data_IF_948864734185
#
_entry.id   IF_948864734185
#
_cell.length_a   1.000
_cell.length_b   1.000
_cell.length_c   1.000
_cell.angle_alpha   90.00
_cell.angle_beta   90.00
_cell.angle_gamma   90.00
#
_symmetry.space_group_name_H-M   'P 1'
#
loop_
_entity.id
_entity.type
_entity.pdbx_description
1 polymer ?
#
# COMPACT_ATOMS: atom_id res chain seq x y z
N UNK A 1 -4.67 17.56 13.10
CA UNK A 1 -5.72 17.63 12.52
C UNK A 1 -6.90 16.47 12.14
N UNK A 2 -8.33 16.63 12.00
CA UNK A 2 -8.96 15.42 12.22
C UNK A 2 -10.21 15.60 11.84
N UNK A 3 -10.86 14.28 11.07
CA UNK A 3 -12.66 14.68 10.55
C UNK A 3 -13.04 13.53 10.12
N UNK A 4 -13.39 13.23 8.96
CA UNK A 4 -14.79 12.69 8.14
C UNK A 4 -14.36 12.76 6.76
N UNK A 5 -13.62 12.07 6.04
CA UNK A 5 -14.05 11.69 4.35
C UNK A 5 -14.87 12.23 3.85
N UNK A 6 -16.22 12.29 4.45
CA UNK A 6 -17.59 12.69 4.03
C UNK A 6 -17.95 14.25 4.07
N UNK A 7 -16.65 15.16 4.79
CA UNK A 7 -16.71 16.19 5.15
C UNK A 7 -15.82 17.18 4.19
N UNK A 8 -14.42 16.28 3.82
CA UNK A 8 -13.31 16.44 3.35
C UNK A 8 -12.62 15.30 2.72
N UNK A 9 -12.40 15.58 1.21
CA UNK A 9 -11.70 14.50 0.36
C UNK A 9 -10.10 14.36 0.80
N UNK A 10 -9.86 13.04 -0.01
CA UNK A 10 -8.67 12.84 0.89
C UNK A 10 -7.49 13.76 0.04
N UNK A 11 -7.79 14.22 -1.26
CA UNK A 11 -7.08 14.92 -2.28
C UNK A 11 -6.95 16.34 -1.42
N UNK A 12 -8.33 16.70 -0.90
CA UNK A 12 -7.99 17.96 0.15
C UNK A 12 -6.85 18.22 0.67
N UNK A 13 -7.23 17.12 1.79
CA UNK A 13 -6.78 16.79 2.94
C UNK A 13 -5.34 16.80 2.38
N UNK A 14 -4.29 16.29 1.81
CA UNK A 14 -3.53 16.00 1.02
C UNK A 14 -2.32 17.55 0.50
N UNK A 15 -3.42 18.31 -0.19
CA UNK A 15 -2.80 19.69 -0.97
C UNK A 15 -2.97 20.72 0.92
N UNK A 16 -3.40 20.41 1.43
CA UNK A 16 -3.35 21.37 2.54
C UNK A 16 -2.43 20.58 3.59
N UNK A 17 -1.90 19.65 3.40
CA UNK A 17 -0.82 19.25 4.25
C UNK A 17 0.82 19.93 3.46
N UNK A 18 0.77 19.51 1.63
CA UNK A 18 1.74 20.17 1.14
C UNK A 18 1.68 21.72 1.03
N UNK A 19 0.32 22.69 1.19
CA UNK A 19 0.40 24.39 0.97
C UNK A 19 0.97 24.59 2.36
N UNK A 20 0.50 23.81 3.48
CA UNK A 20 1.48 23.76 4.75
C UNK A 20 2.88 23.52 5.25
N UNK A 21 3.38 23.06 4.24
CA UNK A 21 4.76 22.74 4.53
C UNK A 21 4.79 21.68 5.95
N UNK A 22 3.73 20.97 5.88
CA UNK A 22 3.59 20.30 7.31
C UNK A 22 4.76 18.92 7.24
N UNK A 23 5.32 18.81 8.55
CA UNK A 23 5.20 17.30 8.58
C UNK A 23 4.85 16.56 9.96
N UNK A 24 4.45 15.24 9.46
CA UNK A 24 3.73 14.23 10.02
C UNK A 24 3.02 13.10 9.79
N UNK A 25 2.51 11.81 10.23
CA UNK A 25 1.89 11.50 9.62
C UNK A 25 0.37 11.80 9.94
N UNK A 26 -0.52 11.18 8.70
CA UNK A 26 -1.48 11.31 8.12
C UNK A 26 -1.89 9.96 8.24
N UNK A 27 -3.08 9.16 9.45
CA UNK A 27 -3.42 7.79 9.59
C UNK A 27 -5.13 8.26 8.68
N UNK A 28 -5.59 7.18 8.10
CA UNK A 28 -7.20 6.90 7.53
C UNK A 28 -7.50 6.15 8.06
N UNK A 29 -8.78 5.93 8.37
CA UNK A 29 -9.42 4.33 8.64
C UNK A 29 -10.72 4.49 7.34
N UNK A 30 -11.18 3.44 6.97
CA UNK A 30 -12.25 3.24 6.48
C UNK A 30 -13.62 2.82 7.65
N UNK A 31 -14.60 3.13 7.00
CA UNK A 31 -15.77 2.61 7.59
C UNK A 31 -16.00 1.47 6.85
N UNK A 32 -15.55 0.40 7.69
CA UNK A 32 -15.45 -1.39 7.19
C UNK A 32 -17.45 -1.37 6.73
N UNK A 33 -17.59 -2.06 5.37
CA UNK A 33 -18.38 -2.71 5.09
C UNK A 33 -18.62 -4.49 5.46
N UNK A 34 -19.60 -4.25 5.68
CA UNK A 34 -19.92 -6.05 6.40
C UNK A 34 -19.51 -6.55 5.42
N UNK A 35 -18.09 -7.25 5.19
CA UNK A 35 -18.04 -8.42 4.45
C UNK A 35 -19.06 -9.58 4.75
N UNK A 36 -19.89 -10.11 4.17
CA UNK A 36 -20.69 -10.66 4.04
C UNK A 36 -19.61 -12.17 3.78
N UNK A 37 -19.25 -12.90 4.85
CA UNK A 37 -18.75 -14.29 5.08
C UNK A 37 -19.87 -14.81 4.94
N UNK A 38 -20.16 -15.74 4.12
CA UNK A 38 -21.09 -17.10 4.17
C UNK A 38 -20.74 -17.70 4.90
N UNK A 39 -20.04 -17.89 5.87
CA UNK A 39 -19.70 -18.57 7.09
C UNK A 39 -20.30 -18.25 8.38
N UNK A 40 -21.49 -18.77 8.99
CA UNK A 40 -22.22 -18.99 10.32
C UNK A 40 -21.48 -19.11 11.45
N UNK A 41 -20.29 -19.53 11.35
CA UNK A 41 -19.29 -19.75 12.80
C UNK A 41 -18.20 -19.00 12.83
N UNK A 42 -17.72 -17.89 12.43
CA UNK A 42 -16.71 -16.95 12.61
C UNK A 42 -17.13 -15.84 12.60
N UNK A 43 -17.28 -15.15 13.78
CA UNK A 43 -17.29 -13.74 14.57
C UNK A 43 -17.25 -12.48 13.02
N UNK A 44 -17.50 -12.01 12.84
CA UNK A 44 -18.06 -10.98 11.89
C UNK A 44 -16.74 -10.53 11.72
N UNK A 45 -15.54 -10.30 11.31
CA UNK A 45 -14.17 -9.73 11.61
C UNK A 45 -14.65 -8.47 11.07
N UNK A 46 -14.98 -7.50 11.31
CA UNK A 46 -15.22 -6.09 10.62
C UNK A 46 -13.32 -5.94 10.43
N UNK A 47 -12.81 -5.88 9.16
CA UNK A 47 -11.64 -5.27 8.82
C UNK A 47 -11.42 -4.16 9.00
N UNK A 48 -11.68 -2.87 9.50
CA UNK A 48 -11.71 -1.93 9.27
C UNK A 48 -10.40 -1.42 8.54
N UNK A 49 -10.16 -1.76 7.50
CA UNK A 49 -8.89 -1.25 6.67
C UNK A 49 -8.41 0.13 6.53
N UNK A 50 -7.42 0.12 7.25
CA UNK A 50 -6.43 1.68 7.97
C UNK A 50 -4.68 1.85 7.02
N UNK A 51 -4.43 3.22 6.87
CA UNK A 51 -3.75 3.41 6.38
C UNK A 51 -2.61 4.67 6.76
N UNK A 52 -1.23 4.43 6.88
CA UNK A 52 -0.19 5.66 6.75
C UNK A 52 0.28 6.18 5.92
N UNK A 53 0.19 7.79 5.95
CA UNK A 53 1.06 8.66 5.11
C UNK A 53 1.78 9.02 5.55
N UNK A 54 2.91 8.87 5.75
CA UNK A 54 3.91 9.87 6.76
C UNK A 54 4.70 11.19 5.32
N UNK A 55 4.61 12.48 6.42
CA UNK A 55 5.56 13.52 5.51
C UNK A 55 6.06 14.21 5.66
N UNK A 56 7.34 14.90 5.35
CA UNK A 56 7.74 15.81 6.03
C UNK A 56 8.66 17.18 4.87
N UNK A 57 8.18 18.24 5.92
CA UNK A 57 7.71 19.72 4.63
C UNK A 57 6.53 19.82 3.42
N UNK A 58 6.16 18.51 3.71
CA UNK A 58 4.56 18.31 2.72
C UNK A 58 5.07 17.97 1.91
N UNK A 59 6.10 16.94 1.46
CA UNK A 59 6.43 15.95 0.54
C UNK A 59 5.95 14.55 0.95
N UNK A 60 5.63 13.82 0.81
CA UNK A 60 5.70 12.17 1.14
C UNK A 60 7.00 11.38 1.05
N UNK A 61 6.97 10.48 2.53
CA UNK A 61 7.91 10.10 2.74
C UNK A 61 7.98 8.40 2.60
N UNK A 62 6.70 7.98 2.97
CA UNK A 62 6.38 6.94 2.81
C UNK A 62 4.77 6.58 3.12
N UNK A 63 4.07 5.48 2.25
CA UNK A 63 2.56 5.43 2.73
C UNK A 63 2.58 3.83 2.93
N UNK A 64 1.56 3.46 3.59
CA UNK A 64 1.40 2.42 4.06
C UNK A 64 -0.09 1.11 4.07
N UNK A 65 -0.55 0.32 4.06
CA UNK A 65 -1.89 -0.04 4.87
C UNK A 65 -1.37 -0.93 6.58
N UNK A 66 -2.73 -1.04 6.63
CA UNK A 66 -2.27 -2.27 8.55
C UNK A 66 -2.50 -3.37 7.68
N UNK A 67 -1.89 -3.79 6.67
CA UNK A 67 -2.72 -4.87 6.31
C UNK A 67 -1.44 -6.51 6.18
N UNK A 68 -0.37 -6.01 6.46
CA UNK A 68 1.23 -6.29 6.66
C UNK A 68 2.23 -6.30 5.69
N UNK A 69 2.70 -8.03 5.87
CA UNK A 69 4.08 -8.53 4.97
C UNK A 69 3.83 -8.43 3.33
N UNK A 70 2.47 -9.03 3.05
CA UNK A 70 2.14 -9.25 1.58
C UNK A 70 2.74 -8.32 1.10
N UNK A 71 2.40 -7.35 0.68
CA UNK A 71 2.26 -6.30 -0.47
C UNK A 71 4.50 -6.22 -0.69
N UNK A 72 4.98 -5.99 0.79
CA UNK A 72 6.57 -6.38 0.63
C UNK A 72 7.32 -7.28 0.54
N UNK A 73 6.52 -8.85 0.10
CA UNK A 73 7.10 -9.84 -0.26
C UNK A 73 6.59 -10.28 -1.58
N UNK A 74 5.80 -9.39 -2.33
CA UNK A 74 5.62 -9.19 -4.02
C UNK A 74 6.62 -8.54 -4.64
N UNK A 75 6.73 -7.15 -3.90
CA UNK A 75 8.31 -6.55 -4.74
C UNK A 75 9.31 -7.59 -4.22
N UNK A 76 9.31 -7.84 -2.93
CA UNK A 76 10.99 -8.44 -2.79
C UNK A 76 10.82 -9.65 -4.18
N UNK A 77 10.02 -10.77 -4.45
CA UNK A 77 10.03 -11.79 -5.25
C UNK A 77 10.67 -11.45 -6.17
N UNK A 78 10.42 -9.84 -7.06
CA UNK A 78 11.46 -9.46 -8.45
C UNK A 78 12.86 -9.82 -8.24
N UNK A 79 13.25 -9.50 -7.10
CA UNK A 79 14.56 -9.61 -6.35
C UNK A 79 15.12 -10.79 -6.07
N UNK A 80 14.32 -11.96 -5.68
CA UNK A 80 14.84 -13.13 -5.12
C UNK A 80 15.24 -13.31 -3.50
N UNK A 81 14.53 -12.41 -3.10
CA UNK A 81 14.43 -11.76 -1.37
C UNK A 81 13.28 -12.31 -0.53
N UNK A 82 12.63 -12.40 -1.21
CA UNK A 82 11.35 -12.81 -0.20
C UNK A 82 11.61 -13.80 1.09
N UNK A 83 12.26 -14.61 0.91
CA UNK A 83 12.27 -15.47 1.94
C UNK A 83 13.77 -14.52 3.14
N UNK A 84 14.40 -13.56 2.82
CA UNK A 84 14.62 -12.83 3.84
C UNK A 84 13.69 -11.66 5.20
N UNK A 85 12.34 -11.87 4.53
CA UNK A 85 11.43 -11.12 5.64
C UNK A 85 11.05 -11.61 6.65
N UNK A 86 11.59 -13.28 6.24
CA UNK A 86 11.25 -14.15 7.86
C UNK A 86 12.35 -14.02 8.42
N UNK A 87 13.43 -13.83 7.60
CA UNK A 87 15.44 -14.36 8.43
C UNK A 87 15.17 -12.61 8.80
N UNK A 88 15.12 -11.36 8.53
CA UNK A 88 15.58 -10.37 8.96
C UNK A 88 14.19 -9.67 10.17
N UNK A 89 15.04 -9.76 11.62
CA UNK A 89 14.29 -9.40 12.36
C UNK A 89 14.73 -7.75 12.05
N UNK A 90 13.23 -6.79 12.59
CA UNK A 90 12.75 -5.80 12.53
C UNK A 90 13.82 -4.60 13.47
N UNK A 91 14.73 -4.11 13.39
CA UNK A 91 15.05 -2.75 13.90
C UNK A 91 13.91 -1.98 14.81
N UNK A 92 14.24 -2.20 16.37
CA UNK A 92 12.89 -1.75 17.32
C UNK A 92 12.45 -0.52 16.47
N UNK A 93 13.24 0.31 15.78
CA UNK A 93 13.35 1.64 14.94
C UNK A 93 11.60 2.08 14.51
N UNK A 94 11.75 1.43 13.72
CA UNK A 94 10.47 1.09 12.77
C UNK A 94 9.10 0.74 13.17
N UNK A 95 8.71 0.26 14.41
CA UNK A 95 7.95 -1.11 14.42
C UNK A 95 6.40 -0.87 14.82
N UNK A 96 5.96 0.58 14.80
CA UNK A 96 4.43 0.73 15.31
C UNK A 96 3.88 0.88 13.95
N UNK A 97 4.16 1.69 13.18
CA UNK A 97 3.03 2.58 12.24
C UNK A 97 3.58 2.16 10.75
N UNK A 98 5.03 1.59 10.73
CA UNK A 98 5.48 1.28 9.05
C UNK A 98 6.44 -0.04 9.53
N UNK A 99 6.03 -0.96 9.88
CA UNK A 99 6.43 -2.26 9.40
C UNK A 99 7.32 -2.56 8.75
N UNK A 100 6.65 -2.09 7.47
CA UNK A 100 7.40 -2.51 5.97
C UNK A 100 8.40 -1.68 5.68
N UNK A 101 8.36 -0.36 5.84
CA UNK A 101 9.88 0.73 5.77
C UNK A 101 10.77 0.15 6.49
N UNK A 102 10.78 -0.55 7.60
CA UNK A 102 11.44 -1.18 8.76
C UNK A 102 12.58 -2.15 7.91
N UNK A 103 11.87 -2.67 7.18
CA UNK A 103 12.61 -4.25 6.31
C UNK A 103 13.03 -3.39 5.66
N UNK A 104 12.38 -2.70 4.66
CA UNK A 104 13.26 -2.07 3.34
C UNK A 104 14.73 -1.59 4.08
N UNK A 105 14.56 -0.91 4.81
CA UNK A 105 15.79 -0.37 5.55
C UNK A 105 16.79 -1.56 5.97
N UNK A 106 16.15 -2.21 6.82
CA UNK A 106 17.27 -3.66 7.08
C UNK A 106 17.68 -3.97 5.62
N UNK A 107 17.14 -4.21 5.00
CA UNK A 107 17.18 -5.01 3.54
C UNK A 107 18.73 -4.22 3.09
N UNK A 108 17.97 -2.75 2.72
CA UNK A 108 19.79 -1.44 2.53
C UNK A 108 20.79 -1.62 3.41
N UNK A 109 20.53 -2.02 4.81
CA UNK A 109 21.64 -1.93 5.58
C UNK A 109 22.34 -3.03 5.58
N UNK A 110 21.62 -4.23 5.08
CA UNK A 110 22.70 -5.99 4.40
C UNK A 110 23.25 -5.60 3.48
N UNK A 111 23.06 -4.48 2.63
CA UNK A 111 23.14 -4.45 1.38
C UNK A 111 22.42 -5.76 0.19
N UNK A 112 21.39 -6.15 0.60
CA UNK A 112 20.27 -6.82 -0.28
C UNK A 112 19.52 -6.22 -1.35
N UNK A 113 19.54 -5.21 -0.73
CA UNK A 113 19.04 -3.88 -2.12
C UNK A 113 20.13 -2.94 -1.82
N UNK A 114 19.85 -2.74 -3.31
CA UNK A 114 20.34 -1.46 -3.50
C UNK A 114 19.45 -0.22 -3.10
N UNK A 115 20.03 1.22 -3.00
CA UNK A 115 19.75 2.22 -2.66
C UNK A 115 18.10 2.53 -3.47
N UNK A 116 18.39 2.24 -5.25
CA UNK A 116 17.49 2.68 -5.92
C UNK A 116 16.52 1.66 -5.96
N UNK A 117 16.67 0.23 -5.50
CA UNK A 117 15.78 -0.40 -5.41
C UNK A 117 14.91 -0.15 -4.19
N UNK A 118 15.81 -0.10 -3.04
CA UNK A 118 14.51 0.24 -2.03
C UNK A 118 13.73 2.18 -2.21
N UNK A 119 14.20 2.90 -2.94
CA UNK A 119 13.63 3.97 -3.87
C UNK A 119 12.18 3.40 -4.42
N UNK A 120 12.61 2.31 -5.41
CA UNK A 120 11.80 2.06 -6.44
C UNK A 120 10.49 1.38 -5.58
N UNK A 121 10.84 0.71 -4.51
CA UNK A 121 10.00 -0.17 -3.79
C UNK A 121 8.99 0.57 -2.93
N UNK A 122 9.41 1.95 -2.11
CA UNK A 122 8.69 2.84 -1.32
C UNK A 122 8.26 3.84 -2.45
N UNK A 123 8.23 3.98 -3.10
CA UNK A 123 7.83 4.84 -4.40
C UNK A 123 6.58 4.16 -5.09
N UNK A 124 6.42 2.73 -5.11
CA UNK A 124 5.82 1.83 -5.83
C UNK A 124 4.12 1.53 -4.48
N UNK A 125 4.68 1.10 -3.26
CA UNK A 125 4.18 1.27 -2.08
C UNK A 125 3.40 2.70 -2.20
N UNK A 126 3.73 3.43 -2.32
CA UNK A 126 3.45 5.04 -2.35
C UNK A 126 1.88 5.55 -3.07
N UNK A 127 2.32 4.78 -4.56
CA UNK A 127 1.37 5.17 -5.67
C UNK A 127 0.47 3.94 -5.22
N UNK A 128 0.46 2.73 -4.78
CA UNK A 128 -0.64 1.35 -4.41
C UNK A 128 -1.42 2.06 -3.36
N UNK A 129 -0.67 2.75 -2.24
CA UNK A 129 -1.81 3.14 -1.44
C UNK A 129 -2.63 4.61 -1.56
N UNK A 130 -1.69 5.30 -2.14
CA UNK A 130 -2.57 6.82 -2.81
C UNK A 130 -3.70 6.45 -3.73
N UNK A 131 -3.80 5.57 -4.92
CA UNK A 131 -4.71 4.82 -5.37
C UNK A 131 -5.61 4.46 -3.96
N UNK A 132 -5.33 3.60 -3.37
CA UNK A 132 -6.31 3.42 -2.67
C UNK A 132 -7.34 3.76 -1.73
N UNK A 133 -6.13 5.18 -1.18
CA UNK A 133 -6.87 6.15 -0.26
C UNK A 133 -7.85 7.38 -1.79
N UNK A 134 -7.32 7.48 -2.96
CA UNK A 134 -8.25 8.20 -3.26
C UNK A 134 -9.53 7.60 -4.27
N UNK A 135 -9.66 6.53 -3.59
CA UNK A 135 -10.66 5.57 -4.02
C UNK A 135 -11.63 5.45 -3.00
N UNK A 136 -11.67 6.11 -1.88
CA UNK A 136 -12.08 5.67 -0.56
C UNK A 136 -13.16 7.69 -0.64
N UNK A 137 -14.27 6.75 0.06
CA UNK A 137 -15.43 7.59 -0.45
C UNK A 137 -16.23 8.03 1.49
N UNK A 138 -15.78 6.87 2.48
CA UNK A 138 -15.98 7.15 3.30
C UNK A 138 -14.91 6.95 4.37
N UNK A 139 -14.90 7.28 5.68
CA UNK A 139 -13.88 6.57 6.71
C UNK A 139 -13.68 8.04 7.79
N UNK A 140 -12.62 8.03 8.44
CA UNK A 140 -11.93 9.00 9.32
C UNK A 140 -10.88 9.23 8.88
N UNK A 141 -10.22 10.28 9.15
CA UNK A 141 -8.78 10.62 9.20
C UNK A 141 -7.95 11.51 10.18
N UNK A 142 -6.73 11.02 10.76
CA UNK A 142 -6.12 12.26 11.58
C UNK A 142 -5.14 12.61 11.33
N UNK A 143 -4.56 13.71 11.21
CA UNK A 143 -3.11 13.91 11.08
C UNK A 143 -2.47 14.32 12.59
N UNK A 144 -1.41 14.56 12.62
CA UNK A 144 -0.67 14.16 13.76
C UNK A 144 0.84 14.89 13.29
N UNK A 145 1.32 15.72 13.95
CA UNK A 145 2.35 16.57 13.60
C UNK A 145 3.91 15.60 14.84
N UNK A 146 4.49 15.00 13.81
CA UNK A 146 5.49 13.88 14.26
C UNK A 146 6.47 14.08 13.80
N UNK A 147 7.91 13.60 14.29
CA UNK A 147 8.93 13.51 13.36
C UNK A 147 9.05 12.84 12.48
N UNK A 148 9.28 12.81 11.22
CA UNK A 148 9.59 12.44 9.99
C UNK A 148 10.12 10.88 10.00
N UNK A 149 10.00 10.20 9.39
CA UNK A 149 10.71 8.44 9.36
C UNK A 149 11.95 8.65 9.05
N UNK A 150 13.03 7.92 9.89
CA UNK A 150 14.46 8.05 9.47
C UNK A 150 15.20 6.34 10.03
N UNK A 151 15.67 6.86 8.87
CA UNK A 151 16.04 7.39 7.76
C UNK A 151 15.15 7.90 6.68
N UNK A 152 15.35 8.68 5.76
CA UNK A 152 14.90 9.38 5.12
C UNK A 152 15.10 8.49 3.61
N UNK A 153 14.38 7.33 3.29
CA UNK A 153 14.62 6.51 1.67
C UNK A 153 14.33 7.03 0.41
N UNK A 154 13.06 8.28 0.12
CA UNK A 154 12.78 9.21 -1.02
C UNK A 154 11.75 10.36 -0.51
N UNK A 155 11.72 11.23 -0.94
CA UNK A 155 10.80 12.31 -0.81
C UNK A 155 10.00 12.25 -2.59
N UNK A 156 8.25 12.78 -2.24
CA UNK A 156 7.41 12.61 -3.21
C UNK A 156 7.21 13.92 -3.15
N UNK A 157 7.01 14.94 -4.06
CA UNK A 157 5.45 16.18 -3.88
C UNK A 157 4.18 15.42 -4.28
N UNK A 158 3.51 15.95 -3.54
CA UNK A 158 2.48 15.54 -3.43
C UNK A 158 1.16 15.96 -4.87
N UNK A 159 1.77 16.89 -4.92
CA UNK A 159 0.89 17.29 -6.29
C UNK A 159 1.42 16.70 -7.68
N UNK A 160 2.44 16.22 -7.73
CA UNK A 160 2.94 15.52 -8.91
C UNK A 160 2.17 13.67 -8.88
N UNK A 161 2.20 13.64 -7.37
CA UNK A 161 1.81 12.44 -7.41
C UNK A 161 0.17 11.94 -7.37
N UNK A 162 -0.12 12.63 -6.62
CA UNK A 162 -1.88 13.31 -6.89
C UNK A 162 -2.54 13.47 -8.34
N UNK A 163 -1.41 13.78 -9.20
CA UNK A 163 -1.96 13.88 -10.62
C UNK A 163 -1.60 12.68 -11.33
N UNK A 164 -0.95 11.41 -11.28
CA UNK A 164 -0.56 10.67 -11.84
C UNK A 164 -1.84 9.50 -11.47
N UNK A 165 -1.80 9.43 -10.47
CA UNK A 165 -2.63 8.43 -9.58
C UNK A 165 -4.31 8.53 -9.91
N UNK A 166 -4.93 10.34 -9.75
CA UNK A 166 -5.89 10.07 -9.99
C UNK A 166 -6.74 9.60 -11.69
N UNK A 167 -5.44 10.11 -12.43
CA UNK A 167 -5.33 9.80 -14.34
C UNK A 167 -5.31 8.47 -14.10
N UNK A 168 -5.05 7.40 -13.02
CA UNK A 168 -4.88 5.90 -13.38
C UNK A 168 -5.96 5.28 -12.89
N UNK A 169 -6.52 6.34 -11.54
CA UNK A 169 -7.77 5.22 -11.61
C UNK A 169 -8.99 6.05 -12.26
N UNK A 170 -9.03 6.96 -13.02
CA UNK A 170 -9.92 7.56 -13.89
C UNK A 170 -9.80 6.11 -14.99
N UNK A 171 -8.44 5.95 -15.51
CA UNK A 171 -8.68 4.62 -16.42
C UNK A 171 -8.62 3.40 -16.06
N UNK A 172 -8.62 3.27 -14.56
CA UNK A 172 -9.10 2.17 -13.95
C UNK A 172 -10.60 1.53 -14.03
N UNK A 173 -11.14 3.06 -13.75
CA UNK A 173 -12.75 2.40 -13.80
C UNK A 173 -13.36 2.89 -15.45
N UNK A 174 -12.40 2.36 -16.23
CA UNK A 174 -12.89 2.00 -17.44
C UNK A 174 -12.83 0.90 -17.79
N UNK A 175 -12.58 -0.02 -16.84
CA UNK A 175 -12.98 -1.02 -16.97
C UNK A 175 -13.81 -2.08 -16.28
N UNK A 176 -14.61 -1.08 -15.36
CA UNK A 176 -15.97 -1.53 -14.93
C UNK A 176 -16.81 -1.57 -16.57
N UNK A 177 -17.85 -2.97 -15.94
CA UNK A 177 -17.94 -3.74 -14.76
C UNK A 177 -17.24 -4.85 -14.77
N UNK A 178 -16.16 -5.24 -15.70
CA UNK A 178 -15.36 -6.33 -15.90
C UNK A 178 -14.04 -6.98 -14.68
N UNK A 179 -13.53 -6.00 -14.54
CA UNK A 179 -12.77 -5.84 -13.41
C UNK A 179 -13.09 -4.60 -12.31
N UNK A 180 -13.57 -5.43 -10.71
CA UNK A 180 -13.98 -4.65 -10.24
C UNK A 180 -13.27 -4.68 -8.84
N UNK A 181 -11.89 -5.06 -8.68
CA UNK A 181 -10.60 -4.76 -7.66
C UNK A 181 -9.06 -5.14 -8.17
N UNK A 182 -8.61 -4.41 -8.03
CA UNK A 182 -7.19 -4.54 -8.47
C UNK A 182 -6.42 -5.65 -8.09
N UNK A 183 -7.04 -6.15 -6.95
CA UNK A 183 -6.82 -7.64 -6.72
C UNK A 183 -7.31 -9.01 -6.99
N UNK A 184 -8.10 -8.26 -8.22
CA UNK A 184 -8.92 -9.57 -9.17
C UNK A 184 -7.72 -10.22 -9.96
N UNK A 185 -7.47 -11.23 -9.49
CA UNK A 185 -6.50 -12.17 -10.37
C UNK A 185 -7.32 -12.55 -11.47
N UNK A 186 -6.86 -12.49 -12.41
CA UNK A 186 -7.00 -14.01 -13.54
C UNK A 186 -7.75 -14.97 -13.30
N UNK A 187 -9.14 -15.50 -13.99
CA UNK A 187 -9.20 -17.04 -13.65
C UNK A 187 -8.72 -17.77 -14.96
N UNK A 188 -8.45 -18.44 -14.57
CA UNK A 188 -8.47 -20.13 -15.66
C UNK A 188 -9.78 -20.39 -15.63
N UNK A 189 -9.89 -20.11 -17.16
CA UNK A 189 -11.35 -20.83 -17.13
C UNK A 189 -11.16 -22.28 -17.40
N UNK A 190 -10.52 -22.64 -18.48
CA UNK A 190 -9.91 -24.03 -19.19
C UNK A 190 -9.15 -24.65 -18.68
N UNK A 191 -9.12 -25.14 -17.43
CA UNK A 191 -7.45 -25.60 -16.53
C UNK A 191 -7.58 -26.92 -16.80
N UNK A 192 -8.14 -28.05 -18.01
CA UNK A 192 -8.36 -29.30 -18.37
C UNK A 192 -7.50 -29.20 -19.90
N UNK A 193 -7.34 -28.01 -20.72
CA UNK A 193 -6.69 -27.68 -21.52
C UNK A 193 -5.38 -27.96 -21.44
N UNK A 194 -5.21 -26.48 -20.35
CA UNK A 194 -4.11 -25.49 -20.24
C UNK A 194 -3.31 -27.23 -19.30
N UNK A 195 -3.78 -28.10 -18.46
CA UNK A 195 -3.16 -29.40 -18.05
C UNK A 195 -2.48 -30.41 -19.37
N UNK A 196 -3.41 -30.04 -20.51
CA UNK A 196 -2.79 -30.98 -21.44
C UNK A 196 -1.48 -30.06 -22.40
N UNK A 197 -1.67 -28.93 -22.39
CA UNK A 197 -0.78 -27.93 -23.64
C UNK A 197 0.95 -27.70 -22.00
N UNK A 198 0.36 -27.30 -21.27
CA UNK A 198 1.77 -27.24 -19.90
C UNK A 198 2.50 -28.26 -19.35
N UNK A 199 4.16 -28.45 -19.33
CA UNK A 199 4.12 -29.25 -18.16
C UNK A 199 3.86 -28.90 -17.01
N UNK A 200 4.12 -29.71 -15.89
CA UNK A 200 3.57 -29.85 -14.43
C UNK A 200 4.41 -28.81 -13.79
N UNK A 201 5.59 -28.65 -14.26
CA UNK A 201 6.45 -27.61 -13.03
C UNK A 201 5.44 -26.24 -13.62
N UNK A 202 5.17 -25.73 -14.89
CA UNK A 202 4.61 -24.84 -15.23
C UNK A 202 3.49 -24.19 -14.63
N UNK A 203 2.61 -25.58 -14.82
CA UNK A 203 1.03 -25.51 -14.18
C UNK A 203 1.21 -25.33 -13.06
N UNK A 204 2.20 -25.95 -12.15
CA UNK A 204 2.28 -25.24 -10.48
C UNK A 204 2.44 -24.13 -9.75
N UNK A 205 3.45 -23.21 -11.06
CA UNK A 205 3.40 -21.87 -11.25
C UNK A 205 2.41 -21.10 -11.12
N UNK A 206 1.31 -21.31 -11.75
CA UNK A 206 0.06 -20.91 -11.95
C UNK A 206 -0.91 -21.20 -11.28
N UNK A 207 -1.29 -22.20 -10.80
CA UNK A 207 -2.34 -22.13 -9.77
C UNK A 207 -1.83 -22.18 -8.43
#
# INVERSE_FOLDING_TARGET
>A
MQGKLNEIDIRSIMQLIELGQRTGELFVEAYGTPTSSTSELAPKKICAQSWFVFFQNGQIIYAGDSAGRSRLRDYLRRYDLEHLIDTIGISAIATLNAPEYGHVWALLERQALTPAQGRSIVQSMIRETLFDLLSLHQGSFTFEISPPLSPQLTTIEVSSILADTIKQIQEWKQFSPHIQSPDQCPAIIELEQLRTALKPQTLRLLT
#
